data_IF_987773826344
#
_entry.id   IF_987773826344
#
_cell.length_a   1.000
_cell.length_b   1.000
_cell.length_c   1.000
_cell.angle_alpha   90.00
_cell.angle_beta   90.00
_cell.angle_gamma   90.00
#
_symmetry.space_group_name_H-M   'P 1'
#
loop_
_entity.id
_entity.type
_entity.pdbx_description
1 polymer ?
#
# COMPACT_ATOMS: atom_id res chain seq x y z
N UNK A 1 -16.49 -3.50 -38.65
CA UNK A 1 -16.67 -3.98 -37.72
C UNK A 1 -15.57 -3.31 -36.48
N UNK A 2 -16.53 -2.75 -35.58
CA UNK A 2 -16.10 -1.74 -34.64
C UNK A 2 -15.01 -2.89 -33.38
N UNK A 3 -14.16 -2.55 -32.88
CA UNK A 3 -13.32 -3.31 -31.61
C UNK A 3 -13.90 -2.99 -30.72
N UNK A 4 -14.34 -3.92 -30.01
CA UNK A 4 -14.68 -4.07 -28.32
C UNK A 4 -13.84 -2.64 -27.49
N UNK A 5 -14.48 -1.74 -26.87
CA UNK A 5 -13.45 -0.39 -26.02
C UNK A 5 -12.92 -0.75 -24.61
N UNK A 6 -11.71 -0.89 -24.68
CA UNK A 6 -11.08 -1.14 -23.54
C UNK A 6 -11.88 -0.30 -21.89
N UNK A 7 -12.05 -1.14 -21.08
CA UNK A 7 -12.27 -0.37 -19.72
C UNK A 7 -11.02 -0.72 -19.19
N UNK A 8 -10.41 0.17 -18.16
CA UNK A 8 -9.55 0.63 -17.24
C UNK A 8 -10.16 0.07 -15.89
N UNK A 9 -8.91 -0.52 -15.00
CA UNK A 9 -9.63 -0.57 -13.55
C UNK A 9 -8.19 -0.11 -12.93
N UNK A 10 -8.89 -0.07 -11.61
CA UNK A 10 -7.71 0.23 -10.35
C UNK A 10 -6.13 -0.64 -10.26
N UNK A 11 -6.37 -1.84 -11.07
CA UNK A 11 -5.30 -2.65 -10.80
C UNK A 11 -4.85 -2.63 -12.37
N UNK A 12 -5.94 -2.43 -13.73
CA UNK A 12 -5.31 -2.46 -14.99
C UNK A 12 -5.48 -1.31 -15.28
N UNK A 13 -4.26 -0.61 -15.84
CA UNK A 13 -4.29 0.72 -16.49
C UNK A 13 -4.47 1.29 -17.80
N UNK A 14 -5.11 2.35 -18.29
CA UNK A 14 -5.38 2.16 -19.42
C UNK A 14 -4.02 2.37 -20.09
N UNK A 15 -3.79 1.68 -21.17
CA UNK A 15 -2.15 1.78 -22.20
C UNK A 15 -2.58 3.06 -22.60
N UNK A 16 -0.72 3.65 -22.82
CA UNK A 16 -0.58 5.00 -22.89
C UNK A 16 -1.63 4.99 -24.55
N UNK A 17 -1.15 4.29 -26.04
CA UNK A 17 -1.40 4.48 -26.80
C UNK A 17 -3.21 4.33 -26.93
N UNK A 18 -3.85 4.49 -26.00
CA UNK A 18 -5.32 4.17 -25.98
C UNK A 18 -5.91 5.24 -25.63
N UNK A 19 -4.98 6.13 -24.58
CA UNK A 19 -5.16 7.55 -23.58
C UNK A 19 -5.50 8.28 -24.74
N UNK A 20 -6.61 9.56 -25.15
CA UNK A 20 -6.69 10.41 -25.95
C UNK A 20 -5.67 11.56 -25.38
N UNK A 21 -5.44 11.77 -24.60
CA UNK A 21 -4.30 12.61 -23.34
C UNK A 21 -2.86 12.70 -23.86
N UNK A 22 -2.39 11.33 -24.73
CA UNK A 22 -1.04 11.02 -25.34
C UNK A 22 -1.24 12.31 -26.72
N UNK A 23 -1.99 12.36 -27.64
CA UNK A 23 -2.33 12.70 -28.96
C UNK A 23 -2.20 14.53 -28.62
N UNK A 24 -2.43 14.87 -27.51
CA UNK A 24 -2.92 16.40 -27.54
C UNK A 24 -1.51 17.12 -27.38
N UNK A 25 -1.65 17.47 -28.76
CA UNK A 25 -0.58 18.69 -29.33
C UNK A 25 -0.87 20.16 -28.86
N UNK A 26 -1.48 20.59 -27.22
CA UNK A 26 -1.74 21.89 -27.17
C UNK A 26 0.14 22.29 -27.08
N UNK A 27 -0.01 24.02 -26.87
CA UNK A 27 0.78 24.16 -26.14
C UNK A 27 1.57 24.23 -24.83
N UNK A 28 0.30 24.25 -24.33
CA UNK A 28 0.50 23.73 -22.86
C UNK A 28 1.03 22.42 -22.15
N UNK A 29 0.70 21.51 -22.98
CA UNK A 29 0.90 20.24 -22.31
C UNK A 29 2.34 20.24 -22.98
N UNK A 30 2.97 20.63 -23.96
CA UNK A 30 4.25 20.77 -25.06
C UNK A 30 5.23 21.68 -23.70
N UNK A 31 4.70 22.51 -23.38
CA UNK A 31 5.78 23.03 -21.93
C UNK A 31 5.85 22.62 -20.81
N UNK A 32 4.89 21.66 -20.39
CA UNK A 32 4.73 20.99 -19.22
C UNK A 32 5.62 19.64 -19.21
N UNK A 33 5.58 19.36 -20.82
CA UNK A 33 6.35 18.20 -21.13
C UNK A 33 8.07 18.79 -21.07
N UNK A 34 8.21 19.74 -21.59
CA UNK A 34 9.25 20.43 -21.72
C UNK A 34 10.37 20.24 -20.64
N UNK A 35 9.42 21.06 -19.33
CA UNK A 35 10.04 21.42 -18.06
C UNK A 35 10.19 20.09 -17.10
N UNK A 36 9.45 18.97 -17.19
CA UNK A 36 9.46 17.92 -16.62
C UNK A 36 10.62 17.10 -17.57
N UNK A 37 11.12 17.11 -18.57
CA UNK A 37 12.03 16.38 -18.94
C UNK A 37 13.62 17.63 -18.75
N UNK A 38 12.95 18.80 -19.08
CA UNK A 38 14.45 19.48 -17.69
C UNK A 38 14.93 19.04 -16.59
N UNK A 39 13.54 19.20 -16.24
CA UNK A 39 13.91 18.59 -14.44
C UNK A 39 14.47 17.23 -14.39
N UNK A 40 14.37 15.99 -14.99
CA UNK A 40 14.32 14.80 -15.47
C UNK A 40 16.18 14.88 -16.35
N UNK A 41 16.16 15.69 -16.88
CA UNK A 41 17.74 15.77 -17.48
C UNK A 41 18.71 16.52 -16.75
N UNK A 42 18.34 17.66 -15.49
CA UNK A 42 19.23 18.14 -14.58
C UNK A 42 19.92 17.37 -13.17
N UNK A 43 18.15 16.06 -12.71
CA UNK A 43 18.60 15.27 -11.46
C UNK A 43 19.23 14.05 -12.18
N UNK A 44 19.41 13.62 -13.50
CA UNK A 44 20.30 12.74 -14.38
C UNK A 44 21.91 13.35 -14.02
N UNK A 45 21.81 14.10 -14.58
CA UNK A 45 23.54 14.74 -14.74
C UNK A 45 23.95 14.98 -13.39
N UNK A 46 23.12 15.51 -12.21
CA UNK A 46 23.67 15.21 -10.79
C UNK A 46 24.01 13.94 -10.31
N UNK A 47 22.61 13.17 -10.88
CA UNK A 47 23.55 12.03 -10.51
C UNK A 47 24.26 11.30 -11.17
N UNK A 48 24.62 11.32 -12.33
CA UNK A 48 26.21 10.70 -13.23
C UNK A 48 27.43 11.96 -12.99
N UNK A 49 27.20 12.69 -12.43
CA UNK A 49 28.41 13.45 -12.29
C UNK A 49 29.05 12.55 -10.58
N UNK A 50 28.21 12.45 -9.88
CA UNK A 50 28.39 11.69 -8.65
C UNK A 50 28.86 10.28 -8.93
N UNK A 51 28.36 9.61 -9.86
CA UNK A 51 28.62 8.05 -9.96
C UNK A 51 29.78 8.02 -10.28
N UNK A 52 30.05 9.16 -11.50
CA UNK A 52 31.40 8.96 -12.40
C UNK A 52 32.66 9.13 -12.03
N UNK A 53 32.32 9.77 -10.57
CA UNK A 53 33.45 10.35 -9.46
C UNK A 53 34.32 9.11 -8.85
N UNK A 54 35.78 9.24 -9.61
CA UNK A 54 36.49 8.12 -10.06
C UNK A 54 37.18 8.12 -8.10
N UNK A 55 37.26 9.21 -7.12
CA UNK A 55 37.36 9.12 -5.55
C UNK A 55 36.62 9.12 -4.68
N UNK A 56 34.62 8.92 -5.66
CA UNK A 56 33.78 8.57 -4.27
C UNK A 56 34.18 6.60 -3.69
N UNK A 57 34.00 7.00 -2.48
CA UNK A 57 34.00 5.35 -1.84
C UNK A 57 32.80 5.09 -0.80
N UNK A 58 31.55 4.69 -1.74
CA UNK A 58 29.80 4.79 -0.77
C UNK A 58 29.28 4.73 -1.63
N UNK A 59 27.83 4.58 -0.96
CA UNK A 59 26.24 5.55 -1.43
C UNK A 59 26.46 6.13 -2.09
N UNK A 60 24.97 6.35 -2.77
CA UNK A 60 24.89 7.50 -3.54
C UNK A 60 23.37 7.69 -2.68
N UNK A 61 23.56 8.79 -1.73
CA UNK A 61 22.37 8.98 -1.31
C UNK A 61 21.01 9.88 -2.13
N UNK A 62 20.13 9.06 -1.89
CA UNK A 62 18.95 9.73 -2.96
C UNK A 62 18.14 10.44 -1.89
N UNK A 63 17.72 11.47 -2.14
CA UNK A 63 17.29 12.49 -1.51
C UNK A 63 15.57 12.31 -1.49
N UNK A 64 15.22 11.61 -2.95
CA UNK A 64 14.17 11.63 -2.93
C UNK A 64 13.34 10.08 -1.81
N UNK A 65 14.90 9.01 -2.29
CA UNK A 65 14.17 7.71 -1.29
C UNK A 65 14.16 8.60 0.25
N UNK A 66 15.21 9.17 0.84
CA UNK A 66 14.74 9.64 2.28
C UNK A 66 13.81 10.28 2.72
N UNK A 67 13.46 11.54 1.83
CA UNK A 67 11.90 11.60 1.97
C UNK A 67 10.83 10.87 2.04
N UNK A 68 11.02 9.96 1.10
CA UNK A 68 9.96 8.95 0.77
C UNK A 68 9.96 8.12 1.83
N UNK A 69 10.91 7.59 2.65
CA UNK A 69 11.43 7.08 4.05
C UNK A 69 10.65 7.96 5.29
N UNK A 70 11.17 9.02 5.15
CA UNK A 70 10.48 10.13 6.32
C UNK A 70 9.20 10.10 5.63
N UNK A 71 8.15 10.49 5.03
CA UNK A 71 6.75 10.26 5.00
C UNK A 71 6.69 9.07 5.52
N UNK A 72 7.06 8.28 4.85
CA UNK A 72 6.20 6.33 5.80
C UNK A 72 6.33 6.71 7.31
N UNK A 73 7.43 7.04 7.84
CA UNK A 73 7.63 6.71 8.99
C UNK A 73 7.21 8.10 9.76
N UNK A 74 6.84 9.39 9.56
CA UNK A 74 6.04 10.29 10.32
C UNK A 74 5.15 10.69 9.68
N UNK A 75 4.28 9.46 10.23
CA UNK A 75 2.79 10.07 9.84
C UNK A 75 2.11 10.36 11.24
N UNK A 76 2.20 10.36 12.29
CA UNK A 76 1.17 11.41 13.12
C UNK A 76 1.28 12.62 13.71
N UNK A 77 2.32 13.33 13.14
CA UNK A 77 2.46 14.96 13.11
C UNK A 77 1.06 15.50 11.89
N UNK A 78 0.82 14.53 10.82
CA UNK A 78 0.21 14.63 10.14
C UNK A 78 -1.11 14.70 10.24
N UNK A 79 -1.55 13.09 11.28
CA UNK A 79 -2.59 12.58 11.88
C UNK A 79 -3.71 13.66 12.09
N UNK A 80 -4.58 13.54 11.87
CA UNK A 80 -6.43 14.31 12.44
C UNK A 80 -7.59 13.30 13.31
N UNK A 81 -7.55 13.29 14.12
CA UNK A 81 -8.65 12.71 15.10
C UNK A 81 -9.52 13.06 14.09
N UNK A 82 -10.43 12.31 13.36
CA UNK A 82 -11.79 12.97 12.38
C UNK A 82 -12.36 11.49 12.40
N UNK A 83 -13.69 11.75 12.54
CA UNK A 83 -14.71 10.49 12.86
C UNK A 83 -14.87 9.65 11.50
N UNK A 84 -14.18 10.08 10.44
CA UNK A 84 -13.68 9.05 9.60
C UNK A 84 -12.98 7.63 10.07
N UNK A 85 -11.55 8.42 10.46
CA UNK A 85 -10.43 8.00 10.94
C UNK A 85 -10.38 7.43 11.94
N UNK A 86 -11.49 7.56 12.74
CA UNK A 86 -11.67 7.18 14.41
C UNK A 86 -12.69 5.73 14.20
N UNK A 87 -13.48 5.53 13.00
CA UNK A 87 -14.56 4.80 13.06
C UNK A 87 -13.60 3.47 12.65
N UNK A 88 -12.80 4.10 11.03
CA UNK A 88 -11.60 3.40 10.55
C UNK A 88 -10.92 2.54 11.67
N UNK A 89 -10.14 2.98 12.33
CA UNK A 89 -9.55 2.80 13.77
C UNK A 89 -10.09 2.26 15.02
N UNK A 90 -11.35 2.03 15.01
CA UNK A 90 -12.38 1.10 15.72
C UNK A 90 -12.60 -0.18 14.92
N UNK A 91 -12.99 0.24 13.98
CA UNK A 91 -13.57 -1.22 13.20
C UNK A 91 -12.28 -2.06 12.47
N UNK A 92 -11.24 -1.43 12.37
CA UNK A 92 -10.11 -2.38 11.95
C UNK A 92 -9.56 -2.70 13.08
N UNK A 93 -9.26 -1.81 14.33
CA UNK A 93 -8.77 -2.08 15.52
C UNK A 93 -9.26 -2.93 16.24
N UNK A 94 -10.41 -2.89 16.30
CA UNK A 94 -11.28 -3.18 18.11
C UNK A 94 -12.10 -4.35 17.43
N UNK A 95 -12.28 -4.44 16.27
CA UNK A 95 -13.43 -5.48 15.55
C UNK A 95 -13.20 -6.85 15.38
N UNK A 96 -11.54 -7.21 15.02
CA UNK A 96 -10.82 -8.29 14.76
C UNK A 96 -10.83 -9.10 16.36
N UNK A 97 -10.31 -8.43 16.87
CA UNK A 97 -10.41 -8.99 18.39
C UNK A 97 -11.61 -9.39 19.40
N UNK A 98 -13.05 -8.45 19.18
CA UNK A 98 -14.12 -9.29 19.43
C UNK A 98 -14.85 -10.38 18.66
N UNK A 99 -14.23 -10.23 17.08
CA UNK A 99 -14.48 -11.51 16.29
C UNK A 99 -13.46 -12.13 16.42
N UNK A 100 -12.45 -12.65 16.95
CA UNK A 100 -11.73 -13.37 17.48
C UNK A 100 -12.43 -14.01 18.80
N UNK A 101 -12.83 -13.30 19.77
CA UNK A 101 -13.19 -13.33 20.64
C UNK A 101 -14.59 -14.50 21.21
N UNK A 102 -15.35 -13.91 19.82
CA UNK A 102 -16.60 -14.93 19.68
C UNK A 102 -16.73 -15.80 19.33
N UNK A 103 -15.84 -16.01 18.30
CA UNK A 103 -15.10 -17.79 17.70
C UNK A 103 -15.02 -18.44 19.05
N UNK A 104 -13.34 -17.88 19.31
CA UNK A 104 -12.94 -18.92 20.29
C UNK A 104 -14.06 -19.09 21.74
N UNK A 105 -14.64 -18.28 22.25
CA UNK A 105 -15.95 -18.64 23.40
C UNK A 105 -16.54 -19.74 22.94
N UNK A 106 -17.38 -19.29 21.26
CA UNK A 106 -18.39 -20.25 20.97
C UNK A 106 -17.72 -21.94 20.96
N UNK A 107 -16.45 -21.69 20.36
CA UNK A 107 -15.64 -22.82 20.34
C UNK A 107 -15.15 -23.44 22.07
N UNK A 108 -14.97 -23.06 22.13
CA UNK A 108 -14.86 -23.54 23.99
C UNK A 108 -15.81 -23.86 24.51
N UNK A 109 -16.73 -22.99 24.67
CA UNK A 109 -18.48 -23.36 25.40
C UNK A 109 -18.98 -24.37 24.64
N UNK A 110 -18.54 -24.85 23.44
CA UNK A 110 -19.43 -25.72 22.94
C UNK A 110 -18.58 -27.06 23.40
N UNK A 111 -17.41 -26.96 23.15
CA UNK A 111 -16.61 -28.16 23.66
C UNK A 111 -16.70 -28.64 25.08
N UNK A 112 -16.64 -27.71 25.95
CA UNK A 112 -16.70 -27.72 27.21
C UNK A 112 -18.38 -28.54 27.60
N UNK A 113 -18.97 -27.94 27.15
CA UNK A 113 -20.64 -28.71 26.83
C UNK A 113 -20.56 -30.49 26.14
N UNK A 114 -19.97 -29.98 25.10
CA UNK A 114 -19.94 -31.91 25.06
C UNK A 114 -19.21 -32.47 25.98
N UNK A 115 -18.04 -32.22 26.51
CA UNK A 115 -17.26 -32.38 27.45
C UNK A 115 -18.51 -33.05 28.75
N UNK A 116 -18.82 -32.26 29.54
CA UNK A 116 -20.30 -32.19 30.51
C UNK A 116 -20.91 -33.54 29.53
N UNK A 117 -21.48 -33.54 28.47
CA UNK A 117 -22.81 -34.00 28.09
C UNK A 117 -21.51 -35.99 28.18
N UNK A 118 -20.38 -36.28 28.31
CA UNK A 118 -19.68 -37.07 28.10
C UNK A 118 -19.96 -37.66 26.50
N UNK A 119 -19.79 -37.01 25.41
CA UNK A 119 -20.14 -36.79 24.23
C UNK A 119 -19.03 -36.58 23.17
N UNK A 120 -18.19 -36.07 23.78
CA UNK A 120 -16.51 -35.60 23.60
C UNK A 120 -15.51 -36.93 23.39
N UNK A 121 -15.25 -37.70 22.75
CA UNK A 121 -14.17 -38.55 22.90
C UNK A 121 -12.84 -38.23 22.81
N UNK A 122 -12.32 -38.57 24.18
CA UNK A 122 -11.17 -37.91 24.71
C UNK A 122 -10.34 -38.92 25.37
N UNK A 123 -10.38 -40.43 24.66
CA UNK A 123 -9.68 -41.74 25.69
C UNK A 123 -8.64 -41.46 25.74
N UNK A 124 -8.00 -41.15 24.65
CA UNK A 124 -6.18 -41.43 24.67
C UNK A 124 -5.89 -39.35 24.83
N UNK A 125 -6.42 -38.84 25.35
CA UNK A 125 -5.98 -37.31 25.76
C UNK A 125 -5.39 -37.41 27.06
N UNK A 126 -3.98 -37.47 27.40
CA UNK A 126 -3.41 -37.47 28.70
C UNK A 126 -2.25 -36.99 28.78
N UNK A 127 -2.47 -35.59 27.96
CA UNK A 127 -1.61 -34.42 27.90
C UNK A 127 -2.50 -33.08 28.17
N UNK A 128 -2.01 -32.35 29.13
CA UNK A 128 -3.25 -31.00 29.42
C UNK A 128 -2.99 -30.06 27.93
#
# INVERSE_FOLDING_TARGET
MSTSKYKPSHLATLPESLDPAEYDTSPETRRAQAERLAIRARLKREYLLQYNDPNRRGLIENPALLRWSYARTNVYPNFRPTPKNSLLGAVFGIGPLIFLYCIIKADRDRKEKLIREGKLDRTFQLSC
#
